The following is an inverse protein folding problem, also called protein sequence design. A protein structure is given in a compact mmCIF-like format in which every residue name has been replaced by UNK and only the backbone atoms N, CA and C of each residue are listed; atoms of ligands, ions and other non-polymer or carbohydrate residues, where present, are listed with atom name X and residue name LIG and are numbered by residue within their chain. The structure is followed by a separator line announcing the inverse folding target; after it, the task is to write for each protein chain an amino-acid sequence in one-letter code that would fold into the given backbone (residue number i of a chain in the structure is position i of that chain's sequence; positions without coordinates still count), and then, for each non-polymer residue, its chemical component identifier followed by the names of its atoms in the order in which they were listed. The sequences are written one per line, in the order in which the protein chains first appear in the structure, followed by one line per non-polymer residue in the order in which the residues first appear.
data_IF_904003314366
#
_entry.id   IF_904003314366
#
_cell.length_a   1.000
_cell.length_b   1.000
_cell.length_c   1.000
_cell.angle_alpha   90.00
_cell.angle_beta   90.00
_cell.angle_gamma   90.00
#
_symmetry.space_group_name_H-M   'P 1'
#
loop_
_entity.id
_entity.type
_entity.pdbx_description
1 polymer ?
#
# COMPACT_ATOMS: atom_id res chain seq x y z
N UNK A 1 -10.24 9.44 0.95
CA UNK A 1 -11.71 9.42 0.09
C UNK A 1 -12.35 7.98 0.53
N UNK A 2 -12.04 6.95 0.17
CA UNK A 2 -12.25 5.33 0.63
C UNK A 2 -13.13 5.50 1.65
N UNK A 3 -12.99 5.84 2.70
CA UNK A 3 -13.37 6.12 4.34
C UNK A 3 -14.39 7.31 4.08
N UNK A 4 -14.52 7.85 3.71
CA UNK A 4 -15.28 9.09 3.18
C UNK A 4 -16.59 8.79 2.63
N UNK A 5 -16.60 7.53 1.25
CA UNK A 5 -17.65 7.42 0.68
C UNK A 5 -18.29 5.75 1.40
N UNK A 6 -17.53 5.53 2.80
CA UNK A 6 -17.95 4.24 3.47
C UNK A 6 -17.60 3.38 2.18
N UNK A 7 -16.52 3.14 2.05
CA UNK A 7 -16.11 1.89 0.84
C UNK A 7 -15.31 0.85 1.76
N UNK A 8 -15.50 -0.78 1.54
CA UNK A 8 -14.79 -0.97 2.69
C UNK A 8 -13.60 -1.80 2.01
N UNK A 9 -12.86 -1.36 1.09
CA UNK A 9 -11.86 -2.16 -0.24
C UNK A 9 -11.28 -0.46 -0.70
N UNK A 10 -9.95 -1.35 -0.84
CA UNK A 10 -9.35 -0.43 -1.67
C UNK A 10 -7.98 -1.20 -1.90
N UNK A 11 -7.53 -1.09 -3.49
CA UNK A 11 -6.81 -1.47 -4.24
C UNK A 11 -5.63 -0.57 -5.14
N UNK A 12 -4.39 -0.59 -4.63
CA UNK A 12 -3.53 0.46 -5.39
C UNK A 12 -2.29 -0.33 -6.32
N UNK A 13 -1.67 0.16 -7.08
CA UNK A 13 -0.65 -0.58 -7.83
C UNK A 13 0.98 -0.07 -6.91
N UNK A 14 2.02 -0.47 -7.37
CA UNK A 14 3.08 0.49 -6.60
C UNK A 14 3.47 1.59 -7.32
N UNK A 15 2.62 2.74 -6.43
CA UNK A 15 2.86 3.97 -7.13
C UNK A 15 4.14 4.28 -7.42
N UNK A 16 4.64 5.05 -8.30
CA UNK A 16 6.17 5.96 -8.46
C UNK A 16 7.23 4.93 -8.56
N UNK A 17 6.71 3.58 -8.70
CA UNK A 17 7.99 2.72 -9.34
C UNK A 17 8.11 2.33 -10.89
N UNK A 18 7.24 2.75 -11.61
CA UNK A 18 7.49 2.64 -12.87
C UNK A 18 8.13 3.64 -14.04
N UNK A 19 7.77 4.17 -14.78
CA UNK A 19 8.28 5.61 -15.18
C UNK A 19 8.74 6.81 -14.41
N UNK A 20 8.45 7.10 -13.39
CA UNK A 20 8.61 7.77 -12.46
C UNK A 20 10.10 7.25 -11.65
N UNK A 21 10.28 6.08 -12.27
CA UNK A 21 12.02 5.90 -11.01
C UNK A 21 12.17 5.93 -9.99
N UNK A 22 10.64 6.03 -9.26
CA UNK A 22 11.01 5.85 -7.43
C UNK A 22 11.30 4.48 -6.75
N UNK A 23 12.34 4.60 -6.10
CA UNK A 23 12.90 3.02 -5.83
C UNK A 23 11.89 2.18 -4.75
N UNK A 24 11.40 1.04 -5.75
CA UNK A 24 10.51 0.07 -5.07
C UNK A 24 10.64 -0.28 -3.36
N UNK A 25 11.40 -0.17 -3.01
CA UNK A 25 11.68 -0.52 -1.06
C UNK A 25 11.21 0.76 -0.62
N UNK A 26 11.73 1.95 -0.92
CA UNK A 26 11.02 2.74 -0.62
C UNK A 26 9.75 2.96 -0.87
N UNK A 27 8.95 2.87 -1.95
CA UNK A 27 7.91 2.59 -2.32
C UNK A 27 7.31 2.33 -0.90
N UNK A 28 7.43 0.44 -1.35
CA UNK A 28 6.72 -0.15 0.00
C UNK A 28 6.96 0.47 1.62
N UNK A 29 8.02 1.09 1.70
CA UNK A 29 8.35 1.28 3.06
C UNK A 29 7.06 2.47 3.65
N UNK A 30 6.87 3.14 2.59
CA UNK A 30 6.12 4.64 2.76
C UNK A 30 4.74 3.98 2.73
N UNK A 31 4.52 2.78 1.45
CA UNK A 31 3.34 2.45 1.24
C UNK A 31 2.53 1.54 2.78
N UNK A 32 3.16 1.13 3.27
CA UNK A 32 3.00 0.12 4.58
C UNK A 32 2.68 0.98 5.28
N UNK A 33 3.83 2.33 5.96
CA UNK A 33 4.07 3.05 6.88
C UNK A 33 2.76 4.16 7.21
N UNK A 34 2.09 4.48 5.70
CA UNK A 34 0.83 5.14 5.47
C UNK A 34 -0.30 4.37 5.80
N UNK A 35 -0.30 3.14 5.56
CA UNK A 35 -1.71 2.28 6.06
C UNK A 35 -1.55 2.13 7.60
N UNK A 36 -0.49 1.87 7.79
CA UNK A 36 -0.13 1.01 9.14
C UNK A 36 -0.87 2.23 10.31
N UNK A 37 -0.45 3.79 9.85
CA UNK A 37 -0.81 5.10 10.59
C UNK A 37 -2.25 5.08 10.34
N UNK A 38 -2.96 4.87 9.09
CA UNK A 38 -4.25 5.48 9.11
C UNK A 38 -4.83 4.56 9.66
N UNK A 39 -4.79 3.21 9.96
CA UNK A 39 -5.64 2.12 10.49
C UNK A 39 -5.06 2.09 11.77
N UNK A 40 -4.48 2.62 12.19
CA UNK A 40 -4.15 3.13 13.65
C UNK A 40 -4.95 3.98 14.43
N UNK A 41 -5.46 5.03 13.45
CA UNK A 41 -6.31 5.95 13.83
C UNK A 41 -7.54 6.22 14.77
N UNK A 42 -8.25 4.06 14.59
CA UNK A 42 -9.74 4.99 14.93
C UNK A 42 -10.25 4.45 14.01
N UNK A 43 -11.90 4.34 13.94
CA UNK A 43 -13.32 3.82 13.42
C UNK A 43 -13.03 4.28 12.21
N UNK A 44 -12.72 3.05 10.77
CA UNK A 44 -12.43 3.12 9.59
C UNK A 44 -13.78 1.96 8.97
N UNK A 45 -14.46 2.01 7.93
CA UNK A 45 -15.02 1.91 6.86
C UNK A 45 -14.42 0.40 6.05
N UNK A 46 -12.75 0.51 6.18
CA UNK A 46 -12.02 -0.33 5.20
C UNK A 46 -11.26 -1.20 6.10
N UNK A 47 -12.09 -1.97 5.42
CA UNK A 47 -11.79 -3.80 5.85
C UNK A 47 -10.03 -4.89 5.26
N UNK A 48 -9.84 -3.87 4.17
CA UNK A 48 -8.83 -4.68 3.36
C UNK A 48 -8.53 -3.36 2.22
N UNK A 49 -6.86 -3.80 2.09
CA UNK A 49 -6.00 -3.00 1.12
C UNK A 49 -5.65 -4.07 0.43
N UNK A 50 -4.94 -4.01 -0.78
CA UNK A 50 -4.56 -4.80 -1.73
C UNK A 50 -3.83 -3.85 -1.90
N UNK A 51 -2.54 -4.53 -2.52
CA UNK A 51 -1.21 -3.60 -3.10
C UNK A 51 -1.46 -4.62 -4.50
N UNK A 52 -1.37 -4.13 -5.51
CA UNK A 52 -1.30 -4.76 -6.44
C UNK A 52 -0.33 -4.71 -7.77
N UNK A 53 0.60 -5.88 -7.40
CA UNK A 53 1.89 -5.79 -8.00
C UNK A 53 2.60 -6.47 -9.08
N UNK A 54 2.91 -5.77 -10.02
CA UNK A 54 2.62 -6.35 -11.38
C UNK A 54 3.79 -7.34 -11.36
N UNK A 55 4.65 -7.54 -10.95
CA UNK A 55 6.13 -8.14 -11.29
C UNK A 55 6.54 -8.76 -9.96
N UNK A 56 7.39 -9.49 -10.14
CA UNK A 56 7.91 -10.53 -8.91
C UNK A 56 9.36 -9.82 -8.26
N UNK A 57 9.91 -8.76 -8.61
CA UNK A 57 10.62 -7.84 -8.26
C UNK A 57 10.13 -6.92 -7.44
N UNK A 58 8.56 -6.00 -7.78
CA UNK A 58 7.87 -5.63 -7.21
C UNK A 58 7.41 -6.32 -5.92
N UNK A 59 6.83 -7.51 -6.24
CA UNK A 59 6.54 -8.48 -4.57
C UNK A 59 7.06 -8.57 -4.11
N UNK A 60 8.23 -9.07 -4.39
CA UNK A 60 9.28 -9.50 -3.27
C UNK A 60 9.34 -8.31 -2.50
N UNK A 61 10.40 -6.76 -2.64
CA UNK A 61 10.11 -5.68 -2.29
C UNK A 61 9.29 -5.47 -1.01
N UNK A 62 8.19 -5.41 -1.66
CA UNK A 62 6.63 -5.05 -0.63
C UNK A 62 6.35 -6.65 0.45
N UNK A 63 6.61 -7.59 -0.29
CA UNK A 63 6.75 -8.74 0.90
C UNK A 63 8.03 -8.56 2.02
N UNK A 64 9.29 -8.65 1.79
CA UNK A 64 9.99 -8.13 2.37
C UNK A 64 9.72 -7.14 3.06
N UNK A 65 8.95 -6.23 3.01
CA UNK A 65 8.86 -5.07 3.91
C UNK A 65 7.40 -5.26 4.77
N UNK A 66 6.88 -6.33 4.12
CA UNK A 66 5.57 -6.54 5.55
C UNK A 66 6.22 -7.56 6.69
N UNK A 67 7.09 -8.00 6.72
CA UNK A 67 7.55 -9.27 7.34
C UNK A 67 8.61 -8.24 8.43
N UNK A 68 8.79 -7.37 8.26
CA UNK A 68 9.23 -6.08 9.07
C UNK A 68 8.62 -5.67 10.01
#
# INVERSE_FOLDING_TARGET
LTATHNLKSVSFPSISTGVYGYPVEKAAFVAFSAVKEFLKNGETSIKEVVFVLFDSNTYSAYAQQLEK
#
